data_IF_993133831459
#
_entry.id   IF_993133831459
#
_cell.length_a   1.000
_cell.length_b   1.000
_cell.length_c   1.000
_cell.angle_alpha   90.00
_cell.angle_beta   90.00
_cell.angle_gamma   90.00
#
_symmetry.space_group_name_H-M   'P 1'
#
loop_
_entity.id
_entity.type
_entity.pdbx_description
1 polymer ?
#
# COMPACT_ATOMS: atom_id res chain seq x y z
N UNK A 1 -19.50 -8.03 -15.22
CA UNK A 1 -19.05 -7.68 -16.19
C UNK A 1 -17.89 -7.22 -14.99
N UNK A 2 -16.21 -7.37 -14.68
CA UNK A 2 -15.49 -6.93 -13.76
C UNK A 2 -15.66 -5.68 -13.30
N UNK A 3 -16.05 -4.67 -13.08
CA UNK A 3 -15.51 -3.39 -12.71
C UNK A 3 -14.07 -3.26 -13.04
N UNK A 4 -13.49 -2.43 -14.20
CA UNK A 4 -11.92 -2.09 -14.25
C UNK A 4 -11.52 -1.30 -12.81
N UNK A 5 -11.57 -1.86 -11.58
CA UNK A 5 -11.10 -1.54 -10.76
C UNK A 5 -9.17 -1.25 -10.85
N UNK A 6 -8.86 0.32 -10.96
CA UNK A 6 -7.88 0.62 -11.58
C UNK A 6 -6.75 0.73 -10.30
N UNK A 7 -6.37 -0.17 -10.72
CA UNK A 7 -5.48 -0.90 -9.40
C UNK A 7 -4.11 -0.29 -9.51
N UNK A 8 -2.92 -0.62 -8.68
CA UNK A 8 -1.72 0.59 -8.74
C UNK A 8 -1.00 -0.74 -9.35
N UNK A 9 -0.15 -0.33 -10.49
CA UNK A 9 0.63 -1.37 -11.15
C UNK A 9 2.02 -1.17 -11.30
N UNK A 10 2.72 -0.21 -10.19
CA UNK A 10 4.39 0.14 -9.52
C UNK A 10 4.23 -0.25 -8.18
N UNK A 11 5.16 -0.58 -8.03
CA UNK A 11 5.83 -0.13 -6.68
C UNK A 11 5.28 1.19 -6.12
N UNK A 12 5.59 2.50 -6.48
CA UNK A 12 5.69 3.89 -5.97
C UNK A 12 3.77 4.02 -6.08
N UNK A 13 3.22 3.45 -6.95
CA UNK A 13 1.41 3.45 -6.89
C UNK A 13 0.89 2.32 -5.73
N UNK A 14 1.69 1.25 -5.26
CA UNK A 14 0.82 0.40 -4.09
C UNK A 14 1.25 1.21 -3.05
N UNK A 15 2.54 1.56 -3.02
CA UNK A 15 2.54 2.56 -1.47
C UNK A 15 2.03 3.49 -1.22
N UNK A 16 1.23 4.25 -2.48
CA UNK A 16 0.64 5.59 -2.53
C UNK A 16 -0.57 5.19 -2.34
N UNK A 17 -1.03 4.19 -2.63
CA UNK A 17 -2.51 3.61 -2.58
C UNK A 17 -2.55 2.79 -0.86
N UNK A 18 -1.20 2.07 -0.42
CA UNK A 18 -1.70 2.19 0.95
C UNK A 18 -1.53 3.19 1.74
N UNK A 19 -0.70 3.88 1.83
CA UNK A 19 -0.47 5.22 2.48
C UNK A 19 -2.03 5.84 2.55
N UNK A 20 -2.30 6.20 1.67
CA UNK A 20 -4.11 7.01 1.75
C UNK A 20 -4.76 5.91 2.24
N UNK A 21 -4.81 4.56 2.25
CA UNK A 21 -5.83 3.82 2.49
C UNK A 21 -5.74 3.18 4.26
N UNK A 22 -4.55 3.66 4.65
CA UNK A 22 -4.33 2.38 5.86
C UNK A 22 -4.54 3.83 6.92
N UNK A 23 -4.82 3.11 7.74
CA UNK A 23 -5.58 4.00 9.05
C UNK A 23 -3.63 4.70 9.82
N UNK A 24 -3.77 5.87 10.69
CA UNK A 24 -2.53 6.49 10.34
C UNK A 24 -1.68 5.24 11.64
N UNK A 25 -2.53 4.72 12.74
CA UNK A 25 -1.95 3.74 13.81
C UNK A 25 -1.42 2.79 13.03
N UNK A 26 -1.51 2.19 12.01
CA UNK A 26 -1.37 1.02 11.53
C UNK A 26 0.11 1.64 10.44
N UNK A 27 0.26 3.05 9.96
CA UNK A 27 1.20 3.14 9.92
C UNK A 27 2.33 3.77 10.45
N UNK A 28 1.77 4.28 11.63
CA UNK A 28 2.93 4.55 12.79
C UNK A 28 3.37 2.85 13.51
N UNK A 29 2.28 2.27 13.51
CA UNK A 29 3.20 0.88 14.19
C UNK A 29 4.16 0.54 13.15
N UNK A 30 4.35 0.36 11.56
CA UNK A 30 5.13 0.17 10.71
C UNK A 30 6.50 0.69 11.29
N UNK A 31 6.47 1.90 11.77
CA UNK A 31 7.41 2.30 12.05
C UNK A 31 8.27 1.93 13.20
N UNK A 32 7.81 0.75 14.14
CA UNK A 32 8.20 0.65 15.47
C UNK A 32 9.00 -0.65 15.14
N UNK A 33 10.22 -0.86 15.76
CA UNK A 33 10.46 -2.54 16.11
C UNK A 33 9.44 -3.39 15.88
N UNK A 34 9.98 -4.38 15.63
CA UNK A 34 8.59 -5.51 15.42
C UNK A 34 9.16 -6.42 16.83
N UNK A 35 7.51 -5.70 18.05
CA UNK A 35 7.54 -6.73 19.22
C UNK A 35 7.32 -7.90 18.62
N UNK A 36 7.44 -9.28 19.39
CA UNK A 36 6.70 -10.71 19.26
C UNK A 36 4.75 -10.50 19.12
N UNK A 37 4.76 -9.06 18.75
CA UNK A 37 3.02 -9.06 18.21
C UNK A 37 3.01 -9.18 16.70
N UNK A 38 3.52 -10.53 16.21
CA UNK A 38 3.70 -10.67 14.82
C UNK A 38 2.41 -11.02 14.16
N UNK A 39 1.57 -11.55 15.34
CA UNK A 39 -0.28 -11.45 14.81
C UNK A 39 -0.60 -10.33 13.71
N UNK A 40 -0.14 -8.97 14.49
CA UNK A 40 -0.57 -7.52 13.22
C UNK A 40 -0.55 -7.34 12.29
N UNK A 41 0.74 -7.94 11.97
CA UNK A 41 1.13 -8.30 10.76
C UNK A 41 0.69 -9.55 9.21
N UNK A 42 0.41 -10.71 9.79
CA UNK A 42 -0.11 -11.27 9.15
C UNK A 42 -1.41 -10.78 8.39
N UNK A 43 -2.62 -10.32 9.21
CA UNK A 43 -3.69 -9.42 8.87
C UNK A 43 -3.34 -8.35 8.00
N UNK A 44 -2.35 -7.78 8.01
CA UNK A 44 -1.72 -6.51 6.88
C UNK A 44 -1.73 -7.44 5.73
N UNK A 45 -0.85 -8.09 5.73
CA UNK A 45 -0.31 -9.33 4.45
C UNK A 45 -1.54 -9.16 3.55
N UNK A 46 -2.26 -9.89 4.10
CA UNK A 46 -3.65 -10.58 3.83
C UNK A 46 -3.89 -8.90 3.02
N UNK A 47 -4.33 -8.11 3.86
CA UNK A 47 -5.19 -6.81 3.53
C UNK A 47 -4.49 -6.24 2.11
N UNK A 48 -3.15 -6.54 2.21
CA UNK A 48 -2.43 -5.60 1.20
C UNK A 48 -2.77 -6.09 -0.71
N UNK A 49 -2.57 -7.78 -0.37
CA UNK A 49 -2.61 -8.37 -1.49
C UNK A 49 -3.96 -8.81 -1.94
N UNK A 50 -5.10 -8.33 -1.06
CA UNK A 50 -6.68 -8.61 -1.51
C UNK A 50 -6.86 -6.93 -2.11
N UNK A 51 -5.99 -5.62 -1.51
CA UNK A 51 -6.95 -4.58 -1.84
C UNK A 51 -6.00 -3.96 -3.38
N UNK A 52 -4.99 -4.42 -3.78
CA UNK A 52 -4.14 -4.81 -4.80
C UNK A 52 -4.52 -5.06 -5.47
N UNK A 53 -5.43 -5.96 -5.82
CA UNK A 53 -5.95 -7.05 -6.73
C UNK A 53 -4.94 -8.04 -7.54
N UNK A 54 -4.11 -8.29 -5.97
CA UNK A 54 -2.95 -9.22 -6.88
C UNK A 54 -3.63 -10.83 -7.29
N UNK A 55 -5.21 -11.05 -6.36
CA UNK A 55 -5.51 -12.52 -6.96
C UNK A 55 -6.73 -12.05 -7.77
N UNK A 56 -6.84 -10.83 -8.24
CA UNK A 56 -7.62 -10.39 -9.42
C UNK A 56 -7.28 -10.14 -10.90
N UNK A 57 -5.94 -10.50 -11.22
CA UNK A 57 -5.12 -10.15 -12.45
C UNK A 57 -4.61 -9.13 -12.39
N UNK A 58 -3.89 -8.56 -11.33
CA UNK A 58 -3.19 -7.32 -11.28
C UNK A 58 -1.80 -8.00 -11.45
N UNK A 59 -2.02 -8.64 -12.84
CA UNK A 59 -0.23 -8.93 -13.26
C UNK A 59 0.84 -7.84 -12.97
N UNK A 60 0.66 -7.13 -13.54
CA UNK A 60 1.48 -5.76 -14.21
C UNK A 60 1.75 -5.42 -12.53
N UNK A 61 1.69 -5.27 -11.14
CA UNK A 61 2.10 -5.08 -10.01
C UNK A 61 3.12 -6.15 -9.74
N UNK A 62 2.30 -7.69 -9.61
CA UNK A 62 3.31 -8.53 -9.63
C UNK A 62 4.58 -8.67 -10.14
N UNK A 63 4.51 -8.60 -11.62
CA UNK A 63 5.74 -8.18 -12.84
C UNK A 63 7.04 -7.00 -11.91
N UNK A 64 5.84 -6.01 -11.65
CA UNK A 64 7.01 -4.89 -11.26
C UNK A 64 7.58 -5.14 -10.08
N UNK A 65 7.19 -5.85 -9.43
CA UNK A 65 7.89 -6.63 -8.00
C UNK A 65 8.97 -7.33 -8.09
N UNK A 66 8.64 -8.23 -9.02
CA UNK A 66 9.23 -9.30 -9.70
C UNK A 66 8.57 -10.48 -7.91
N UNK A 67 7.45 -10.45 -8.04
CA UNK A 67 6.33 -11.48 -7.02
C UNK A 67 6.17 -12.37 -8.32
N UNK A 68 6.32 -13.94 -7.27
CA UNK A 68 5.44 -14.78 -8.36
C UNK A 68 4.54 -15.20 -7.94
N UNK A 69 4.12 -15.22 -6.72
CA UNK A 69 2.71 -15.44 -6.23
C UNK A 69 2.16 -13.86 -5.50
N UNK A 70 0.95 -13.96 -5.30
CA UNK A 70 0.23 -12.94 -4.74
C UNK A 70 0.82 -12.46 -2.83
N UNK A 71 1.44 -13.94 -2.25
CA UNK A 71 1.43 -13.79 -1.20
C UNK A 71 2.95 -13.33 -0.81
N UNK A 72 4.05 -13.76 -1.99
CA UNK A 72 5.33 -13.07 -1.90
C UNK A 72 5.24 -11.72 -2.13
N UNK A 73 4.11 -11.09 -2.86
CA UNK A 73 4.21 -9.22 -2.89
C UNK A 73 4.13 -8.77 -1.88
N UNK A 74 3.29 -9.09 -0.94
CA UNK A 74 3.01 -8.30 0.28
C UNK A 74 4.16 -7.81 1.23
N UNK A 75 5.52 -8.32 1.35
CA UNK A 75 6.98 -8.53 2.34
C UNK A 75 6.92 -7.20 1.24
N UNK A 76 7.70 -7.00 -0.01
CA UNK A 76 8.53 -6.01 -0.67
C UNK A 76 7.32 -4.79 -0.70
N UNK A 77 5.76 -4.73 -0.75
CA UNK A 77 4.95 -3.73 -0.93
C UNK A 77 5.26 -2.68 0.64
N UNK A 78 5.27 -3.41 1.61
CA UNK A 78 5.52 -2.94 3.03
C UNK A 78 6.53 -3.11 3.54
N UNK A 79 8.05 -3.94 2.86
CA UNK A 79 8.97 -3.08 3.12
C UNK A 79 9.22 -1.51 2.68
N UNK A 80 8.77 -1.27 0.97
CA UNK A 80 8.75 -0.46 0.22
C UNK A 80 8.18 0.79 1.17
N UNK A 81 6.82 0.40 2.00
CA UNK A 81 6.12 1.41 2.47
C UNK A 81 6.52 2.06 3.83
N UNK A 82 7.80 1.08 4.77
CA UNK A 82 8.39 1.35 5.69
C UNK A 82 9.38 2.30 5.48
N UNK A 83 10.22 1.18 3.64
CA UNK A 83 11.48 2.82 3.99
C UNK A 83 10.50 4.13 3.17
N UNK A 84 9.35 4.63 2.83
CA UNK A 84 8.99 5.76 2.30
C UNK A 84 8.37 6.31 3.57
N UNK A 85 7.66 5.85 4.99
CA UNK A 85 7.52 6.38 5.83
C UNK A 85 9.13 7.01 6.58
N UNK A 86 9.76 6.43 6.50
CA UNK A 86 11.45 6.63 7.34
C UNK A 86 11.80 7.89 6.09
N UNK A 87 11.70 8.09 4.97
CA UNK A 87 12.53 9.09 4.06
C UNK A 87 11.59 10.46 4.23
N UNK A 88 10.14 9.76 4.42
CA UNK A 88 9.48 11.27 4.10
C UNK A 88 8.47 11.65 6.15
N UNK A 89 9.61 12.04 6.54
CA UNK A 89 9.04 12.69 8.17
C UNK A 89 7.78 13.56 7.56
N UNK A 90 7.30 14.04 6.85
CA UNK A 90 5.97 14.73 6.36
C UNK A 90 4.86 13.94 5.91
N UNK A 91 4.44 12.64 5.98
CA UNK A 91 4.14 11.35 5.75
C UNK A 91 2.59 11.53 5.57
N UNK A 92 2.33 12.32 7.34
CA UNK A 92 1.07 12.82 7.75
C UNK A 92 0.58 13.33 6.64
N UNK A 93 1.62 14.56 5.87
CA UNK A 93 0.70 15.77 5.56
C UNK A 93 0.65 15.02 3.64
N UNK A 94 1.75 14.26 2.77
CA UNK A 94 0.95 13.99 2.18
C UNK A 94 0.10 12.82 1.71
N UNK A 95 -0.15 12.05 3.07
CA UNK A 95 -1.65 11.55 3.17
C UNK A 95 -2.71 12.18 3.51
N UNK A 96 -2.75 13.67 3.96
CA UNK A 96 -3.79 14.05 3.87
C UNK A 96 -4.12 14.63 2.73
N UNK A 97 -3.19 15.48 1.58
CA UNK A 97 -3.23 15.60 0.42
C UNK A 97 -3.64 14.55 -0.44
N UNK A 98 -3.10 13.23 -0.23
CA UNK A 98 -3.97 11.84 -1.23
C UNK A 98 -5.14 11.86 -1.11
N UNK A 99 -5.91 12.44 0.42
CA UNK A 99 -7.15 12.26 0.18
C UNK A 99 -7.91 13.61 0.30
N UNK A 100 -7.40 14.46 -0.14
CA UNK A 100 -8.44 15.62 0.05
C UNK A 100 -9.07 15.43 -1.52
N UNK A 101 -10.25 16.05 -1.62
CA UNK A 101 -11.38 16.01 -3.12
C UNK A 101 -10.07 16.94 -3.88
N UNK A 102 -10.03 16.14 -5.05
CA UNK A 102 -9.24 17.06 -6.26
C UNK A 102 -10.29 18.11 -6.90
N UNK A 103 -9.68 19.19 -6.52
CA UNK A 103 -10.18 20.75 -7.12
C UNK A 103 -11.01 20.35 -8.47
N UNK A 104 -12.25 20.56 -8.33
CA UNK A 104 -12.96 20.72 -9.21
C UNK A 104 -12.59 20.58 -10.35
N UNK A 105 -12.76 20.53 -11.15
CA UNK A 105 -12.09 20.71 -12.49
C UNK A 105 -13.23 22.20 -12.88
N UNK A 106 -12.54 23.36 -12.54
CA UNK A 106 -13.59 24.57 -13.20
C UNK A 106 -14.07 24.23 -14.16
N UNK A 107 -15.31 24.66 -14.90
CA UNK A 107 -16.37 25.15 -15.49
C UNK A 107 -15.35 25.58 -16.92
#
# INVERSE_FOLDING_TARGET
>A
MPRNKNYPKTLPEAVEFCLKRLPVKTLEALLQPATDEQDHHFGLGMWVRNNLGLWQGNGALLEAIHAWHPDDASGPILDALVAFLRQHKDWKLRRRLLRAPKPDSAP
#
